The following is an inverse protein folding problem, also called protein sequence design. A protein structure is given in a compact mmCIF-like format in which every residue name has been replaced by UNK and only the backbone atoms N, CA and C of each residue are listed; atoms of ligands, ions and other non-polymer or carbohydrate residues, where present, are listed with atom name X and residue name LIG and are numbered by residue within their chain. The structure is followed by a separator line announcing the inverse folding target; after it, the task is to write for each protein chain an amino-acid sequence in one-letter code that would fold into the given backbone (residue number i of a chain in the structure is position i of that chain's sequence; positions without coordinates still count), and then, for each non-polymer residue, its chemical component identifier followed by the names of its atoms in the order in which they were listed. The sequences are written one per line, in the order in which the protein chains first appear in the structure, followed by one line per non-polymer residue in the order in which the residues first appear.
data_IF_490304346725
#
_entry.id   IF_490304346725
#
_cell.length_a   1.000
_cell.length_b   1.000
_cell.length_c   1.000
_cell.angle_alpha   90.00
_cell.angle_beta   90.00
_cell.angle_gamma   90.00
#
_symmetry.space_group_name_H-M   'P 1'
#
loop_
_entity.id
_entity.type
_entity.pdbx_description
1 polymer ?
#
# COMPACT_ATOMS: atom_id res chain seq x y z
N UNK A 1 -1.78 12.31 28.53
CA UNK A 1 -0.89 11.60 29.11
C UNK A 1 -0.46 10.47 27.97
N UNK A 2 0.32 10.83 27.12
CA UNK A 2 1.11 9.33 25.91
C UNK A 2 0.96 8.74 26.65
N UNK A 3 -0.12 7.26 26.19
CA UNK A 3 -0.17 5.66 26.75
C UNK A 3 0.91 4.95 25.49
N UNK A 4 2.07 4.86 26.26
CA UNK A 4 3.13 3.75 25.46
C UNK A 4 2.73 2.90 25.33
N UNK A 5 2.65 2.01 24.16
CA UNK A 5 2.17 1.17 24.15
C UNK A 5 3.68 -0.05 23.87
N UNK A 6 4.08 -1.27 24.38
CA UNK A 6 5.36 -1.64 24.23
C UNK A 6 5.39 -2.57 22.98
N UNK A 7 6.56 -2.65 22.35
CA UNK A 7 6.31 -3.15 20.82
C UNK A 7 6.77 -4.63 21.09
N UNK A 8 6.50 -5.61 20.31
CA UNK A 8 6.38 -6.98 20.51
C UNK A 8 6.59 -7.39 19.30
N UNK A 9 8.24 -8.48 19.24
CA UNK A 9 8.14 -9.08 17.99
C UNK A 9 8.18 -11.23 18.31
N UNK A 10 7.26 -11.48 17.53
CA UNK A 10 8.07 -13.11 17.63
C UNK A 10 7.84 -13.56 16.12
N UNK A 11 8.26 -14.96 15.85
CA UNK A 11 8.22 -15.58 14.55
C UNK A 11 6.87 -16.47 15.01
N UNK A 12 6.18 -16.58 13.94
CA UNK A 12 5.20 -17.80 14.17
C UNK A 12 4.13 -18.02 12.98
N UNK A 13 4.01 -19.38 12.17
CA UNK A 13 3.21 -19.48 11.17
C UNK A 13 1.92 -18.32 10.81
N UNK A 14 1.86 -17.81 9.57
CA UNK A 14 0.65 -17.13 9.16
C UNK A 14 0.12 -17.85 7.82
N UNK A 15 -0.90 -18.47 8.33
CA UNK A 15 -1.18 -19.61 7.03
C UNK A 15 -0.94 -20.38 5.95
N UNK A 16 0.12 -21.16 6.63
CA UNK A 16 1.36 -21.71 6.03
C UNK A 16 3.07 -20.80 5.95
N UNK A 17 2.73 -19.76 5.76
CA UNK A 17 4.08 -18.55 5.49
C UNK A 17 4.94 -18.75 7.18
N UNK A 18 5.88 -18.68 6.83
CA UNK A 18 6.90 -18.21 7.63
C UNK A 18 6.59 -17.16 8.25
N UNK A 19 6.57 -15.83 9.13
CA UNK A 19 5.82 -15.06 9.49
C UNK A 19 6.48 -14.09 10.46
N UNK A 20 6.29 -13.01 10.35
CA UNK A 20 7.04 -11.93 11.86
C UNK A 20 6.22 -11.50 12.31
N UNK A 21 5.55 -11.34 13.98
CA UNK A 21 4.36 -10.69 14.15
C UNK A 21 4.86 -10.00 15.79
N UNK A 22 4.27 -8.16 14.73
CA UNK A 22 4.91 -7.18 15.38
C UNK A 22 3.47 -6.58 15.88
N UNK A 23 3.44 -6.55 17.29
CA UNK A 23 2.51 -5.91 17.99
C UNK A 23 2.66 -5.00 18.95
N UNK A 24 1.98 -3.70 19.15
CA UNK A 24 2.27 -2.81 19.29
C UNK A 24 0.34 -2.16 20.04
N UNK A 25 0.13 -2.45 21.19
CA UNK A 25 -1.14 -2.38 21.85
C UNK A 25 -1.94 -3.00 20.73
N UNK A 26 -2.95 -2.56 20.09
CA UNK A 26 -4.01 -3.29 19.63
C UNK A 26 -4.04 -3.36 18.06
N UNK A 27 -2.39 -2.80 17.49
CA UNK A 27 -2.14 -2.83 16.09
C UNK A 27 -1.21 -4.24 16.53
N UNK A 28 -1.25 -5.20 15.12
CA UNK A 28 -0.37 -5.78 14.66
C UNK A 28 -0.48 -6.02 13.26
N UNK A 29 1.51 -6.37 13.08
CA UNK A 29 1.48 -6.30 11.75
C UNK A 29 2.24 -7.57 11.40
N UNK A 30 1.30 -8.44 10.26
CA UNK A 30 1.96 -9.68 10.11
C UNK A 30 2.94 -9.76 8.74
N UNK A 31 4.39 -9.75 9.05
CA UNK A 31 5.25 -9.42 8.03
C UNK A 31 5.66 -11.15 6.92
N UNK A 32 5.42 -11.19 5.90
CA UNK A 32 5.99 -12.36 5.22
C UNK A 32 7.09 -11.89 4.08
N UNK A 33 8.18 -12.21 4.81
CA UNK A 33 8.96 -11.63 3.85
C UNK A 33 9.28 -12.80 2.51
N UNK A 34 8.98 -13.85 2.96
CA UNK A 34 8.72 -15.33 1.98
C UNK A 34 8.40 -14.95 0.28
N UNK A 35 7.12 -13.53 0.42
CA UNK A 35 6.69 -13.46 -0.52
C UNK A 35 6.39 -11.94 -0.49
N UNK A 36 7.15 -11.22 -2.19
CA UNK A 36 8.07 -9.80 -2.38
C UNK A 36 8.19 -8.72 -0.71
N UNK A 37 8.38 -9.42 0.33
CA UNK A 37 8.42 -8.53 1.87
C UNK A 37 7.17 -7.77 2.02
N UNK A 38 6.27 -8.79 2.13
CA UNK A 38 4.89 -8.16 2.15
C UNK A 38 4.65 -7.79 3.87
N UNK A 39 4.11 -6.56 4.50
CA UNK A 39 3.15 -6.41 5.61
C UNK A 39 1.49 -7.35 4.81
N UNK A 40 1.49 -8.56 4.43
CA UNK A 40 0.73 -9.40 4.46
C UNK A 40 -0.66 -8.91 5.02
N UNK A 41 -0.84 -9.17 6.53
CA UNK A 41 -1.89 -8.86 7.31
C UNK A 41 -1.56 -7.57 8.03
N UNK A 42 -2.51 -6.76 8.25
CA UNK A 42 -2.65 -5.73 9.95
C UNK A 42 -3.84 -6.14 10.72
N UNK A 43 -3.83 -6.40 11.65
CA UNK A 43 -4.91 -6.48 12.62
C UNK A 43 -5.41 -5.31 13.09
N UNK A 44 -6.74 -4.70 13.22
CA UNK A 44 -7.22 -3.77 14.21
C UNK A 44 -7.66 -4.44 15.85
N UNK A 45 -7.52 -4.42 17.10
CA UNK A 45 -8.31 -4.76 18.30
C UNK A 45 -8.38 -6.87 17.65
N UNK A 46 -7.42 -7.33 16.88
CA UNK A 46 -7.57 -8.92 16.48
C UNK A 46 -8.33 -9.17 15.53
N UNK A 47 -9.05 -8.11 14.60
CA UNK A 47 -9.52 -8.05 13.71
C UNK A 47 -8.49 -7.89 12.21
N UNK A 48 -8.74 -9.51 11.56
CA UNK A 48 -7.99 -9.09 10.13
C UNK A 48 -8.50 -8.04 8.89
N UNK A 49 -7.60 -7.17 8.76
CA UNK A 49 -8.12 -5.87 7.47
C UNK A 49 -7.80 -5.64 6.43
N UNK A 50 -7.00 -6.65 6.56
CA UNK A 50 -6.07 -6.81 4.75
C UNK A 50 -6.79 -8.03 4.16
N UNK A 51 -6.99 -8.03 2.92
CA UNK A 51 -7.22 -9.37 1.79
C UNK A 51 -5.94 -10.37 1.81
N UNK A 52 -6.09 -11.26 2.05
CA UNK A 52 -5.32 -12.10 1.92
C UNK A 52 -6.07 -13.42 1.05
N UNK A 53 -5.20 -14.27 -0.24
CA UNK A 53 -5.95 -15.10 -0.62
C UNK A 53 -5.49 -16.21 -0.21
N UNK A 54 -6.74 -16.53 -0.01
CA UNK A 54 -6.62 -18.44 0.42
C UNK A 54 -6.11 -19.42 -0.32
N UNK A 55 -6.21 -19.36 -1.92
CA UNK A 55 -5.84 -20.44 -2.50
C UNK A 55 -4.23 -19.85 -2.96
N UNK A 56 -3.68 -19.26 -2.05
CA UNK A 56 -2.40 -19.07 -2.47
C UNK A 56 -1.59 -18.77 -1.03
N UNK A 57 -2.27 -19.60 -0.06
CA UNK A 57 -1.82 -19.57 1.45
C UNK A 57 -0.79 -20.71 1.40
N UNK A 58 0.20 -19.77 2.39
CA UNK A 58 1.35 -20.94 2.47
C UNK A 58 2.72 -21.39 1.20
N UNK A 59 1.99 -20.78 -0.15
CA UNK A 59 2.55 -21.00 -1.48
C UNK A 59 3.71 -20.01 -1.28
N UNK A 60 4.84 -20.60 -1.66
CA UNK A 60 6.41 -20.06 -1.32
C UNK A 60 6.68 -20.56 -3.04
N UNK A 61 7.10 -19.46 -3.77
CA UNK A 61 8.02 -19.59 -5.41
C UNK A 61 9.47 -19.83 -4.58
N UNK A 62 10.08 -20.40 -5.15
CA UNK A 62 11.62 -20.59 -5.51
C UNK A 62 12.25 -19.40 -6.43
N UNK A 63 11.71 -18.46 -6.39
CA UNK A 63 12.17 -17.80 -7.39
C UNK A 63 13.77 -17.28 -7.75
N UNK A 64 14.17 -17.51 -6.73
CA UNK A 64 15.93 -17.57 -6.96
C UNK A 64 16.74 -18.38 -7.49
N UNK A 65 15.52 -19.96 -8.06
CA UNK A 65 16.33 -21.06 -8.64
C UNK A 65 15.67 -20.93 -9.89
N UNK A 66 15.00 -19.91 -9.87
CA UNK A 66 14.38 -19.56 -11.68
C UNK A 66 15.30 -19.18 -12.31
N UNK A 67 15.98 -20.21 -13.73
CA UNK A 67 17.02 -19.29 -14.24
C UNK A 67 15.90 -18.09 -15.42
N UNK A 68 15.07 -18.44 -15.97
CA UNK A 68 14.46 -17.42 -16.89
C UNK A 68 13.16 -17.28 -16.30
N UNK A 69 13.13 -16.00 -15.56
CA UNK A 69 12.15 -15.54 -14.69
C UNK A 69 11.04 -14.52 -15.61
N UNK A 70 11.43 -14.79 -17.18
CA UNK A 70 10.44 -14.24 -17.96
C UNK A 70 9.58 -15.39 -18.21
N UNK A 71 9.67 -16.48 -18.62
CA UNK A 71 9.40 -17.81 -18.63
C UNK A 71 8.48 -17.95 -18.16
N UNK A 72 9.44 -17.83 -16.29
CA UNK A 72 8.44 -18.69 -15.15
C UNK A 72 7.08 -17.99 -15.36
N UNK A 73 7.32 -16.28 -15.41
CA UNK A 73 6.61 -15.06 -14.79
C UNK A 73 4.84 -15.36 -15.52
N UNK A 74 5.17 -15.65 -17.03
CA UNK A 74 4.19 -16.30 -17.92
C UNK A 74 3.38 -17.37 -17.54
N UNK A 75 4.33 -18.81 -17.27
CA UNK A 75 3.98 -19.77 -17.17
C UNK A 75 2.70 -19.54 -15.10
N UNK A 76 3.21 -18.88 -14.43
CA UNK A 76 2.63 -18.01 -13.25
C UNK A 76 1.20 -17.11 -13.47
N UNK A 77 1.34 -16.48 -14.22
CA UNK A 77 0.44 -15.80 -14.63
C UNK A 77 0.45 -14.63 -13.04
N UNK A 78 -0.44 -13.47 -12.83
CA UNK A 78 -0.62 -12.55 -12.21
C UNK A 78 -0.66 -13.83 -10.63
N UNK A 79 0.05 -13.49 -9.72
CA UNK A 79 -0.48 -14.41 -8.14
C UNK A 79 -0.83 -13.04 -7.58
N UNK A 80 -2.39 -13.22 -6.76
CA UNK A 80 -3.10 -12.56 -6.69
C UNK A 80 -2.69 -12.79 -5.24
N UNK A 81 -1.60 -12.35 -4.03
CA UNK A 81 -1.53 -13.06 -2.55
C UNK A 81 -1.82 -12.17 -1.75
N UNK A 82 -2.77 -11.24 -2.30
CA UNK A 82 -2.66 -9.79 -0.98
C UNK A 82 -1.80 -9.35 0.05
N UNK A 83 -2.61 -8.82 1.05
CA UNK A 83 -1.40 -8.14 2.00
C UNK A 83 -0.77 -6.30 1.00
N UNK A 84 0.17 -5.54 1.64
CA UNK A 84 0.87 -4.78 1.30
C UNK A 84 1.74 -4.76 0.10
N UNK A 85 2.24 -4.34 -0.81
CA UNK A 85 3.28 -4.21 -1.99
C UNK A 85 4.05 -3.53 -2.10
N UNK A 86 5.22 -3.48 -2.73
CA UNK A 86 5.97 -2.20 -3.43
C UNK A 86 5.84 -2.16 -4.87
N UNK A 87 5.32 -1.79 -5.92
CA UNK A 87 5.32 -2.53 -7.39
C UNK A 87 6.54 -1.10 -7.90
N UNK A 88 6.88 -0.84 -9.07
CA UNK A 88 7.40 -0.25 -10.13
C UNK A 88 6.19 0.28 -11.39
N UNK A 89 6.01 1.99 -10.95
CA UNK A 89 5.36 2.33 -12.10
C UNK A 89 6.33 3.32 -12.90
N UNK A 90 5.87 3.52 -13.87
CA UNK A 90 4.32 3.45 -14.64
C UNK A 90 4.20 1.62 -15.01
N UNK A 91 3.12 0.83 -14.87
CA UNK A 91 2.77 -0.44 -15.16
C UNK A 91 2.66 -0.79 -16.60
N UNK A 92 2.48 0.94 -17.76
CA UNK A 92 3.18 0.59 -18.69
C UNK A 92 4.29 -0.17 -19.47
N UNK A 93 5.58 0.07 -18.40
CA UNK A 93 6.50 -0.18 -18.78
C UNK A 93 6.91 -1.82 -18.63
N UNK A 94 5.90 -2.74 -17.88
CA UNK A 94 5.83 -3.99 -17.46
C UNK A 94 6.00 -5.08 -18.71
N UNK A 95 6.76 -5.76 -18.60
CA UNK A 95 7.65 -6.65 -19.36
C UNK A 95 6.27 -7.54 -19.66
N UNK A 96 5.13 -8.43 -20.50
CA UNK A 96 4.03 -9.35 -20.31
C UNK A 96 3.24 -8.25 -19.72
N UNK A 97 2.99 -7.12 -19.55
CA UNK A 97 1.81 -5.97 -18.58
C UNK A 97 1.59 -7.20 -16.79
N UNK A 98 2.65 -7.81 -16.69
CA UNK A 98 2.89 -8.78 -15.79
C UNK A 98 3.57 -8.05 -14.73
N UNK A 99 3.47 -8.48 -12.90
CA UNK A 99 4.51 -7.84 -11.97
C UNK A 99 5.58 -8.29 -12.20
N UNK A 100 7.00 -7.74 -11.57
CA UNK A 100 8.02 -8.54 -12.23
C UNK A 100 8.44 -9.43 -10.76
N UNK A 101 9.19 -10.92 -11.35
CA UNK A 101 8.78 -12.12 -10.44
C UNK A 101 9.62 -11.97 -9.30
N UNK A 102 10.55 -11.46 -9.23
CA UNK A 102 11.47 -10.80 -8.01
C UNK A 102 11.25 -10.15 -7.11
N UNK A 103 10.44 -8.98 -7.42
CA UNK A 103 10.05 -7.89 -6.79
C UNK A 103 8.60 -8.58 -5.82
N UNK A 104 7.99 -8.98 -6.79
CA UNK A 104 6.54 -9.33 -6.48
C UNK A 104 5.88 -10.90 -5.46
N UNK A 105 6.80 -11.82 -6.26
CA UNK A 105 6.62 -13.00 -5.45
C UNK A 105 8.18 -13.66 -5.35
N UNK A 106 9.32 -12.79 -5.56
CA UNK A 106 11.09 -13.42 -4.37
C UNK A 106 10.79 -13.23 -3.06
N UNK A 107 11.65 -13.59 -2.43
CA UNK A 107 12.02 -13.90 -1.08
C UNK A 107 12.77 -12.30 -0.62
N UNK A 108 12.42 -11.77 0.51
CA UNK A 108 13.15 -10.50 0.57
C UNK A 108 14.08 -11.21 2.09
N UNK A 109 14.81 -10.42 2.21
CA UNK A 109 15.99 -10.45 3.49
C UNK A 109 14.94 -9.67 4.67
N UNK A 110 15.32 -10.28 5.64
CA UNK A 110 14.32 -9.36 6.55
C UNK A 110 15.51 -9.04 7.87
N UNK A 111 15.70 -7.82 8.31
CA UNK A 111 16.69 -7.46 9.16
C UNK A 111 15.67 -6.40 10.28
N UNK A 112 15.77 -6.63 11.80
CA UNK A 112 15.26 -5.40 12.72
C UNK A 112 16.65 -5.22 13.64
N UNK A 113 16.00 -3.95 13.62
CA UNK A 113 16.92 -3.07 14.95
C UNK A 113 16.42 -2.72 15.62
N UNK A 114 17.00 -2.89 16.78
CA UNK A 114 16.51 -2.45 18.59
C UNK A 114 17.53 -1.30 19.27
N UNK A 115 18.21 -0.27 17.59
CA UNK A 115 19.47 0.19 18.74
C UNK A 115 18.90 1.51 19.60
N UNK A 116 18.10 1.72 18.88
CA UNK A 116 16.71 2.91 19.75
C UNK A 116 15.67 2.87 20.65
N UNK A 117 15.81 2.45 22.30
CA UNK A 117 15.13 2.18 23.36
C UNK A 117 13.57 2.71 22.71
N UNK A 118 12.12 1.85 22.79
CA UNK A 118 11.05 2.57 22.64
C UNK A 118 10.13 2.20 20.99
N UNK A 119 11.26 2.04 20.35
CA UNK A 119 11.57 1.81 18.69
C UNK A 119 11.57 0.79 18.25
N UNK A 120 10.76 0.33 17.15
CA UNK A 120 11.33 -0.50 16.10
C UNK A 120 11.59 -0.21 14.70
N UNK A 121 12.57 -0.89 13.91
CA UNK A 121 12.96 -0.81 12.62
C UNK A 121 12.81 -2.12 12.23
N UNK A 122 12.05 -2.36 11.11
CA UNK A 122 12.23 -3.71 10.34
C UNK A 122 12.44 -3.15 9.02
N UNK A 123 13.53 -3.72 8.46
CA UNK A 123 14.13 -4.10 7.01
C UNK A 123 13.86 -5.11 6.06
N UNK A 124 13.30 -4.91 5.08
CA UNK A 124 13.00 -5.63 4.11
C UNK A 124 13.53 -5.78 3.40
N UNK A 125 14.73 -6.43 2.16
CA UNK A 125 15.50 -6.07 1.66
C UNK A 125 15.10 -7.06 0.29
N UNK A 126 14.47 -6.82 -1.30
CA UNK A 126 14.47 -7.86 -2.08
C UNK A 126 15.56 -7.94 -3.24
N UNK A 127 16.00 -9.22 -3.65
CA UNK A 127 16.66 -9.63 -4.59
C UNK A 127 16.69 -8.48 -5.85
N UNK A 128 17.85 -8.17 -6.64
CA UNK A 128 17.94 -7.53 -7.61
C UNK A 128 16.96 -8.32 -8.62
N UNK A 129 15.96 -7.17 -8.94
CA UNK A 129 15.20 -7.82 -10.07
C UNK A 129 16.20 -8.02 -11.51
N UNK A 130 15.76 -9.49 -11.82
CA UNK A 130 16.62 -9.40 -12.91
C UNK A 130 16.23 -8.97 -14.64
N UNK A 131 14.71 -8.21 -14.31
CA UNK A 131 14.41 -7.47 -15.31
C UNK A 131 14.17 -6.60 -15.50
N UNK A 132 14.81 -5.33 -14.41
CA UNK A 132 14.83 -4.05 -14.16
C UNK A 132 16.19 -3.35 -13.69
N UNK A 133 16.96 -4.08 -12.99
CA UNK A 133 18.12 -4.02 -12.18
C UNK A 133 17.67 -3.24 -11.12
N UNK A 134 16.56 -2.83 -10.67
CA UNK A 134 16.08 -2.51 -9.10
C UNK A 134 15.95 -3.33 -8.22
N UNK A 135 16.94 -2.73 -6.98
CA UNK A 135 16.30 -3.27 -5.60
C UNK A 135 15.56 -2.24 -4.66
N UNK A 136 14.45 -3.29 -4.45
CA UNK A 136 13.73 -2.43 -3.19
C UNK A 136 14.01 -2.85 -2.17
N UNK A 137 13.84 -2.05 -1.55
CA UNK A 137 14.27 -2.18 0.51
C UNK A 137 13.06 -1.28 1.38
N UNK A 138 12.03 -2.22 2.12
CA UNK A 138 10.97 -1.84 2.66
C UNK A 138 11.38 -1.96 4.33
N UNK A 139 11.23 -0.43 4.68
CA UNK A 139 11.34 -0.17 6.19
C UNK A 139 10.30 0.52 7.17
N UNK A 140 9.65 -0.58 7.88
CA UNK A 140 8.77 -0.48 8.61
C UNK A 140 9.72 0.29 10.21
N UNK A 141 8.87 1.35 10.65
CA UNK A 141 9.20 2.09 11.88
C UNK A 141 8.04 1.99 12.79
N UNK A 142 8.30 1.56 13.96
CA UNK A 142 7.04 1.95 15.15
C UNK A 142 7.46 2.48 16.17
N UNK A 143 7.05 2.95 17.05
CA UNK A 143 7.21 3.94 18.35
C UNK A 143 6.49 3.15 19.40
N UNK A 144 6.32 3.22 20.64
CA UNK A 144 6.12 2.99 21.59
C UNK A 144 4.99 4.25 22.35
N UNK A 145 5.78 5.38 21.60
CA UNK A 145 5.01 7.05 22.05
C UNK A 145 3.90 7.30 20.70
N UNK A 146 3.77 6.63 19.64
CA UNK A 146 2.89 6.83 18.62
C UNK A 146 1.71 6.24 18.36
N UNK A 147 0.71 6.47 17.76
CA UNK A 147 -0.16 5.27 17.06
C UNK A 147 -0.14 4.91 15.75
N UNK A 148 0.89 6.11 14.96
CA UNK A 148 1.36 5.50 13.67
C UNK A 148 2.50 4.52 13.61
N UNK A 149 2.70 4.37 12.70
CA UNK A 149 3.58 3.50 11.66
C UNK A 149 4.42 3.87 10.71
N UNK A 150 5.04 4.17 10.01
CA UNK A 150 5.80 4.77 8.90
C UNK A 150 6.34 3.28 8.05
N UNK A 151 6.08 3.28 6.82
CA UNK A 151 6.72 2.59 5.63
C UNK A 151 7.20 3.65 4.85
N UNK A 152 8.61 3.35 4.57
CA UNK A 152 9.88 3.87 3.88
C UNK A 152 9.53 2.80 2.72
N UNK A 153 9.01 2.99 1.46
CA UNK A 153 10.17 2.37 0.34
C UNK A 153 11.05 3.00 -0.22
N UNK A 154 12.32 1.93 -0.86
CA UNK A 154 13.46 2.86 -1.39
C UNK A 154 13.72 1.93 -2.94
N UNK A 155 13.71 2.18 -3.49
CA UNK A 155 14.20 1.73 -4.85
C UNK A 155 15.66 2.08 -5.21
N UNK A 156 16.71 1.36 -5.53
CA UNK A 156 18.52 1.32 -5.70
C UNK A 156 18.26 0.80 -7.19
N UNK A 157 19.02 1.82 -8.21
CA UNK A 157 19.41 1.14 -9.46
C UNK A 157 20.84 0.58 -9.29
N UNK A 158 20.92 -0.69 -9.24
CA UNK A 158 21.65 -1.78 -9.49
C UNK A 158 22.53 -2.28 -10.28
N UNK A 159 21.83 -2.07 -11.66
CA UNK A 159 22.21 -1.90 -13.34
C UNK A 159 23.43 -1.34 -13.67
N UNK A 160 23.88 -1.47 -14.44
CA UNK A 160 24.49 -0.34 -15.33
C UNK A 160 23.83 0.58 -16.24
N UNK A 161 22.43 0.62 -16.63
CA UNK A 161 21.89 1.24 -17.22
C UNK A 161 20.80 2.49 -16.68
N UNK A 162 21.03 3.40 -16.83
CA UNK A 162 19.73 4.47 -17.15
C UNK A 162 18.41 3.70 -16.76
N UNK A 163 17.83 4.10 -15.47
CA UNK A 163 16.10 3.69 -15.15
C UNK A 163 15.33 4.38 -15.47
N UNK A 164 13.98 4.74 -15.43
CA UNK A 164 12.93 5.45 -14.93
C UNK A 164 11.53 4.53 -14.50
N UNK A 165 11.48 4.98 -13.16
CA UNK A 165 10.82 4.46 -12.43
C UNK A 165 10.23 5.21 -11.50
N UNK A 166 9.22 4.78 -10.37
CA UNK A 166 8.28 5.32 -9.77
C UNK A 166 7.96 4.14 -8.44
N UNK A 167 8.47 4.81 -7.09
CA UNK A 167 7.38 4.24 -5.97
C UNK A 167 6.36 3.96 -6.14
N UNK A 168 5.44 2.49 -6.33
CA UNK A 168 4.09 2.45 -6.26
C UNK A 168 3.77 1.70 -4.89
N UNK A 169 3.39 2.18 -3.71
CA UNK A 169 2.60 1.33 -2.80
C UNK A 169 1.19 0.95 -2.71
N UNK A 170 0.49 -0.13 -2.58
CA UNK A 170 -0.24 -0.59 -2.81
C UNK A 170 -0.64 -1.62 -1.30
N UNK A 171 -2.41 -1.34 -0.24
CA UNK A 171 -2.41 -1.69 0.51
C UNK A 171 -3.78 -2.70 -0.25
N UNK A 172 -3.83 -3.92 -0.27
CA UNK A 172 -4.53 -4.64 -0.26
C UNK A 172 -6.00 -4.79 0.74
N UNK A 173 -7.18 -3.91 0.62
CA UNK A 173 -8.10 -3.89 1.72
C UNK A 173 -9.20 -4.63 1.80
N UNK A 174 -9.92 -5.41 2.38
CA UNK A 174 -11.09 -5.63 2.79
C UNK A 174 -12.33 -5.13 2.64
N UNK A 175 -13.08 -5.59 1.97
CA UNK A 175 -14.58 -4.97 1.50
C UNK A 175 -15.27 -5.20 3.09
N UNK A 176 -16.56 -4.54 2.84
CA UNK A 176 -16.92 -3.07 2.62
C UNK A 176 -16.19 -1.74 3.34
N UNK A 177 -15.87 -0.90 2.36
CA UNK A 177 -15.10 0.04 2.65
C UNK A 177 -15.52 1.63 1.94
N UNK A 178 -15.69 2.42 2.57
CA UNK A 178 -15.82 4.07 1.94
C UNK A 178 -14.29 4.82 1.68
N UNK A 179 -14.11 5.16 0.80
CA UNK A 179 -12.85 5.77 0.55
C UNK A 179 -13.21 7.33 0.65
N UNK A 180 -11.95 7.80 1.08
CA UNK A 180 -11.97 9.56 0.77
C UNK A 180 -10.72 10.10 0.46
N UNK A 181 -10.51 10.52 -0.82
CA UNK A 181 -9.51 11.34 -0.95
C UNK A 181 -9.41 13.01 -1.13
N UNK A 182 -8.29 13.41 -0.53
CA UNK A 182 -8.65 15.08 -1.70
C UNK A 182 -8.46 15.17 -3.29
N UNK A 183 -8.86 16.41 -3.23
CA UNK A 183 -9.15 16.53 -5.03
C UNK A 183 -8.35 17.87 -5.05
N UNK A 184 -7.46 18.09 -6.32
CA UNK A 184 -6.72 19.05 -6.94
C UNK A 184 -8.13 20.64 -7.13
N UNK A 185 -7.94 21.66 -6.81
CA UNK A 185 -8.98 22.89 -7.44
C UNK A 185 -8.43 22.73 -9.09
N UNK A 186 -7.21 22.64 -9.35
CA UNK A 186 -6.56 22.68 -10.48
C UNK A 186 -6.40 21.36 -10.94
N UNK A 187 -6.69 20.21 -10.61
CA UNK A 187 -6.84 19.15 -11.48
C UNK A 187 -7.17 19.08 -12.80
N UNK A 188 -6.43 18.57 -13.70
CA UNK A 188 -6.03 18.44 -15.13
C UNK A 188 -7.35 17.23 -15.17
N UNK A 189 -7.83 16.63 -14.35
CA UNK A 189 -9.08 15.55 -14.64
C UNK A 189 -10.40 16.18 -14.35
N UNK A 190 -11.41 15.35 -15.00
CA UNK A 190 -12.75 16.19 -14.89
C UNK A 190 -13.67 15.76 -13.81
N UNK A 191 -13.67 17.17 -13.16
CA UNK A 191 -14.35 16.66 -11.20
C UNK A 191 -13.03 16.74 -10.65
N UNK A 192 -11.59 16.62 -10.68
CA UNK A 192 -10.69 16.16 -9.82
C UNK A 192 -10.93 14.67 -9.72
N UNK A 193 -11.29 13.91 -10.61
CA UNK A 193 -11.00 12.22 -10.45
C UNK A 193 -10.53 11.90 -11.61
N UNK A 194 -9.59 11.10 -11.79
CA UNK A 194 -9.27 10.66 -13.21
C UNK A 194 -10.07 9.17 -13.04
N UNK A 195 -11.03 9.12 -14.40
CA UNK A 195 -11.27 7.46 -14.52
C UNK A 195 -10.26 6.58 -15.41
N UNK A 196 -10.25 5.37 -14.63
CA UNK A 196 -9.29 3.94 -15.74
C UNK A 196 -10.54 3.60 -16.65
N UNK A 197 -10.62 3.95 -18.12
CA UNK A 197 -11.99 3.35 -18.38
C UNK A 197 -11.23 2.14 -18.70
N UNK A 198 -10.17 1.69 -19.17
CA UNK A 198 -9.99 -0.10 -19.29
C UNK A 198 -9.77 -0.78 -18.08
N UNK A 199 -10.44 0.12 -16.85
CA UNK A 199 -10.28 -1.02 -15.67
C UNK A 199 -12.09 -1.45 -15.48
N UNK A 200 -12.35 -2.49 -15.69
CA UNK A 200 -13.41 -2.92 -15.28
C UNK A 200 -15.04 -2.00 -15.91
N UNK A 201 -15.55 -1.36 -15.03
CA UNK A 201 -16.76 -1.04 -15.08
C UNK A 201 -17.01 0.58 -14.95
N UNK A 202 -15.61 0.98 -14.60
CA UNK A 202 -15.08 2.02 -14.07
C UNK A 202 -15.84 3.64 -14.52
N UNK A 203 -16.56 3.61 -16.13
CA UNK A 203 -16.88 5.03 -16.44
C UNK A 203 -18.62 4.51 -16.61
N UNK A 204 -18.91 3.65 -16.39
CA UNK A 204 -20.55 3.02 -16.73
C UNK A 204 -20.78 3.25 -14.95
N UNK A 205 -20.40 2.62 -14.06
CA UNK A 205 -20.59 2.84 -12.38
C UNK A 205 -19.82 4.62 -12.14
N UNK A 206 -19.37 5.31 -12.45
CA UNK A 206 -18.59 6.54 -11.90
C UNK A 206 -19.76 7.01 -10.80
N UNK A 207 -20.81 7.19 -11.32
CA UNK A 207 -22.01 8.36 -10.95
C UNK A 207 -22.80 7.67 -9.48
N UNK A 208 -22.61 5.97 -9.47
CA UNK A 208 -23.30 5.22 -8.46
C UNK A 208 -22.09 5.23 -7.58
N UNK A 209 -20.85 5.08 -7.04
CA UNK A 209 -19.50 4.68 -6.51
C UNK A 209 -18.83 6.10 -6.27
N UNK A 210 -18.95 7.32 -6.66
CA UNK A 210 -18.26 8.56 -6.70
C UNK A 210 -19.31 9.70 -6.45
N UNK A 211 -18.75 10.15 -5.00
CA UNK A 211 -19.65 11.35 -4.54
C UNK A 211 -18.60 12.29 -3.88
N UNK A 212 -19.45 13.49 -4.03
CA UNK A 212 -18.31 14.61 -3.71
C UNK A 212 -18.73 15.22 -2.12
N UNK A 213 -17.71 15.47 -1.34
CA UNK A 213 -17.51 16.66 0.20
C UNK A 213 -16.67 17.47 -0.52
N UNK A 214 -17.40 18.69 -0.86
CA UNK A 214 -16.60 19.82 -1.38
C UNK A 214 -15.24 19.55 -1.80
N UNK A 215 -14.15 20.15 -1.23
CA UNK A 215 -12.78 19.68 -1.44
C UNK A 215 -12.33 17.81 -1.37
N UNK A 216 -13.15 17.08 -0.79
CA UNK A 216 -13.03 15.95 -1.07
C UNK A 216 -13.37 14.74 -2.14
N UNK A 217 -13.22 13.80 -2.20
CA UNK A 217 -14.50 12.82 -3.55
C UNK A 217 -14.46 12.17 -2.41
N UNK A 218 -15.60 10.72 -2.21
CA UNK A 218 -15.54 9.68 -1.87
C UNK A 218 -15.74 8.85 -2.92
N UNK A 219 -15.19 7.63 -2.80
CA UNK A 219 -15.54 6.15 -3.33
C UNK A 219 -15.95 5.52 -2.94
N UNK A 220 -17.15 4.80 -2.66
CA UNK A 220 -17.91 3.70 -2.24
C UNK A 220 -17.45 2.37 -3.12
N UNK A 221 -17.09 1.47 -1.68
CA UNK A 221 -16.38 -0.12 -2.07
C UNK A 221 -17.20 -0.81 -1.45
N UNK A 222 -18.34 -0.68 -1.17
CA UNK A 222 -18.80 -1.21 -0.67
C UNK A 222 -19.72 -2.63 -1.25
N UNK A 223 -19.73 -2.63 -2.78
CA UNK A 223 -20.21 -3.36 -3.35
C UNK A 223 -19.27 -4.22 -4.82
N UNK A 224 -19.47 -5.54 -4.94
CA UNK A 224 -18.78 -5.78 -5.88
C UNK A 224 -18.88 -5.34 -7.37
N UNK A 225 -18.50 -4.48 -7.52
CA UNK A 225 -17.59 -4.10 -8.80
C UNK A 225 -16.27 -3.57 -9.40
N UNK A 226 -15.91 -4.38 -10.27
CA UNK A 226 -14.54 -4.05 -11.17
C UNK A 226 -14.57 -2.51 -11.46
N UNK A 227 -13.39 -1.59 -10.61
CA UNK A 227 -13.22 -0.20 -11.59
C UNK A 227 -11.94 0.34 -10.77
N UNK A 228 -11.43 1.49 -11.18
CA UNK A 228 -10.56 1.95 -10.42
C UNK A 228 -10.67 3.19 -11.28
N UNK A 229 -10.51 4.55 -9.83
CA UNK A 229 -10.10 5.85 -9.74
C UNK A 229 -8.82 6.62 -9.38
N UNK A 230 -8.09 8.25 -9.62
CA UNK A 230 -7.35 8.04 -8.85
C UNK A 230 -7.65 9.74 -9.12
N UNK A 231 -6.77 10.62 -7.90
CA UNK A 231 -6.63 11.89 -7.84
C UNK A 231 -5.03 12.73 -8.27
N UNK A 232 -4.84 13.73 -8.54
CA UNK A 232 -4.14 14.21 -8.15
C UNK A 232 -3.80 15.55 -7.77
N UNK A 233 -4.24 15.53 -6.37
CA UNK A 233 -4.42 16.23 -5.05
C UNK A 233 -2.99 16.67 -5.40
N UNK A 234 -2.66 18.23 -4.59
CA UNK A 234 -1.84 18.84 -4.08
C UNK A 234 -1.01 18.48 -2.90
N UNK A 235 -1.90 17.82 -1.56
CA UNK A 235 -1.10 16.82 -0.52
C UNK A 235 -1.52 15.34 -0.90
N UNK A 236 -0.65 14.41 -0.12
CA UNK A 236 -0.96 13.16 -0.38
C UNK A 236 -1.85 12.56 0.80
N UNK A 237 -3.10 12.12 0.76
CA UNK A 237 -4.04 11.83 2.08
C UNK A 237 -4.56 10.52 1.19
N UNK A 238 -4.90 9.46 2.36
CA UNK A 238 -6.18 8.61 2.29
C UNK A 238 -6.67 8.01 3.06
N UNK A 239 -8.14 8.20 3.34
CA UNK A 239 -8.77 7.96 4.46
C UNK A 239 -9.94 6.92 4.32
N UNK A 240 -9.72 5.63 4.81
CA UNK A 240 -10.89 4.98 4.57
C UNK A 240 -11.32 4.46 5.68
N UNK A 241 -12.80 4.72 5.56
CA UNK A 241 -13.63 3.84 6.65
C UNK A 241 -13.59 2.26 6.22
N UNK A 242 -13.64 1.43 7.11
CA UNK A 242 -13.54 0.32 6.74
C UNK A 242 -14.91 -0.71 8.33
N UNK A 243 -15.53 -1.37 7.50
CA UNK A 243 -16.71 -2.19 8.14
C UNK A 243 -16.11 -3.24 8.77
N UNK A 244 -15.55 -3.92 9.69
CA UNK A 244 -15.04 -4.99 10.13
C UNK A 244 -16.29 -5.52 10.83
N UNK A 245 -16.58 -6.60 10.53
CA UNK A 245 -17.68 -7.73 11.48
C UNK A 245 -17.30 -7.92 12.93
N UNK A 246 -18.00 -7.85 13.98
CA UNK A 246 -17.44 -8.07 15.20
C UNK A 246 -16.99 -6.96 16.21
N UNK A 247 -16.19 -5.71 15.04
CA UNK A 247 -16.09 -4.93 15.45
C UNK A 247 -16.72 -3.53 15.53
N UNK A 248 -16.85 -3.06 14.53
CA UNK A 248 -18.06 -1.71 14.09
C UNK A 248 -16.88 -0.78 12.88
N UNK A 249 -17.09 0.13 12.57
CA UNK A 249 -16.31 0.93 11.95
C UNK A 249 -14.57 1.48 12.40
N UNK A 250 -13.70 1.24 12.01
CA UNK A 250 -12.48 1.62 11.58
C UNK A 250 -11.59 2.59 10.78
N UNK A 251 -11.21 3.66 11.35
CA UNK A 251 -10.96 4.22 10.40
C UNK A 251 -8.96 3.74 9.81
N UNK A 252 -9.07 3.49 8.61
CA UNK A 252 -7.42 3.57 8.10
C UNK A 252 -7.05 5.04 7.45
N UNK A 253 -6.23 5.41 7.92
CA UNK A 253 -5.64 6.49 7.23
C UNK A 253 -4.19 6.35 6.81
N UNK A 254 -3.49 6.96 5.57
CA UNK A 254 -2.50 7.05 4.92
C UNK A 254 -1.51 8.66 4.58
N UNK A 255 -0.91 8.76 5.10
CA UNK A 255 -0.35 10.18 4.33
C UNK A 255 0.96 9.99 3.81
N UNK A 256 1.20 10.97 3.09
CA UNK A 256 2.21 10.41 2.07
C UNK A 256 2.83 11.82 1.39
N UNK A 257 4.11 11.93 0.90
CA UNK A 257 4.74 13.54 0.24
C UNK A 257 4.03 13.15 -1.20
N UNK A 258 3.92 14.66 -1.99
CA UNK A 258 3.49 14.43 -2.96
C UNK A 258 4.55 15.79 -3.73
N UNK A 259 4.97 15.56 -5.18
CA UNK A 259 5.89 15.90 -5.70
C UNK A 259 5.23 16.45 -6.88
N UNK A 260 5.02 17.93 -6.89
CA UNK A 260 4.62 18.33 -8.07
C UNK A 260 5.46 19.80 -8.58
N UNK A 261 5.77 19.97 -9.74
CA UNK A 261 4.82 19.12 -11.07
C UNK A 261 5.13 18.20 -11.38
N UNK A 262 6.33 17.54 -10.64
CA UNK A 262 6.96 16.32 -11.14
C UNK A 262 6.07 15.23 -11.98
N UNK A 263 6.30 14.24 -12.61
CA UNK A 263 5.15 13.36 -13.99
C UNK A 263 5.10 12.03 -12.22
N UNK A 264 3.69 11.57 -12.77
CA UNK A 264 3.30 10.47 -11.52
C UNK A 264 3.40 9.69 -12.98
N UNK A 265 3.51 7.67 -12.69
CA UNK A 265 3.53 6.84 -13.40
C UNK A 265 2.28 6.13 -14.54
N UNK A 266 0.95 6.85 -13.51
CA UNK A 266 -0.49 6.98 -13.90
C UNK A 266 -0.79 8.19 -13.64
N UNK A 267 0.03 9.10 -13.73
CA UNK A 267 -0.94 10.68 -13.80
C UNK A 267 -1.37 11.05 -12.38
N UNK A 268 -2.04 10.15 -11.36
CA UNK A 268 -2.53 10.39 -10.32
C UNK A 268 -1.05 10.35 -8.67
N UNK A 269 -1.67 11.03 -8.00
CA UNK A 269 -0.86 11.02 -6.84
C UNK A 269 -1.42 9.73 -5.72
N UNK A 270 -2.50 9.29 -5.83
CA UNK A 270 -3.62 8.31 -4.93
C UNK A 270 -4.42 7.36 -5.95
N UNK A 271 -4.50 6.56 -5.89
CA UNK A 271 -5.45 5.51 -6.71
C UNK A 271 -6.30 4.58 -5.74
N UNK A 272 -7.46 4.32 -6.05
CA UNK A 272 -8.59 3.11 -5.55
C UNK A 272 -9.03 2.36 -6.63
N UNK A 273 -8.07 1.01 -6.58
CA UNK A 273 -9.18 -0.10 -7.13
C UNK A 273 -10.10 -0.78 -6.42
N UNK A 274 -10.75 -1.49 -6.89
CA UNK A 274 -12.28 -2.06 -6.33
C UNK A 274 -12.24 -3.93 -7.04
N UNK A 275 -12.09 -4.81 -6.76
CA UNK A 275 -11.91 -5.95 -7.19
C UNK A 275 -13.35 -6.65 -7.35
N UNK A 276 -14.37 -6.86 -8.73
CA UNK A 276 -15.72 -7.65 -8.71
C UNK A 276 -15.20 -9.23 -8.05
N UNK A 277 -14.26 -9.53 -8.40
CA UNK A 277 -14.65 -11.21 -8.16
C UNK A 277 -14.12 -11.55 -7.00
N UNK A 278 -12.90 -10.88 -5.80
CA UNK A 278 -12.26 -11.18 -5.12
C UNK A 278 -12.79 -9.64 -4.01
N UNK A 279 -12.82 -10.22 -2.72
CA UNK A 279 -13.48 -9.36 -1.68
C UNK A 279 -12.57 -8.39 -0.97
N UNK A 280 -12.07 -7.45 -1.68
CA UNK A 280 -10.63 -6.16 -1.59
C UNK A 280 -10.91 -5.44 -2.65
N UNK A 281 -10.34 -4.44 -2.46
CA UNK A 281 -10.32 -2.68 -2.71
C UNK A 281 -8.15 -2.75 -2.42
N UNK A 282 -7.47 -1.69 -3.22
CA UNK A 282 -6.51 -1.38 -2.98
C UNK A 282 -6.39 0.26 -3.01
N UNK A 283 -5.71 0.71 -1.71
CA UNK A 283 -5.55 1.82 -1.63
C UNK A 283 -3.98 2.32 -2.00
N UNK A 284 -3.91 2.79 -3.07
CA UNK A 284 -2.87 3.00 -3.76
C UNK A 284 -2.23 4.46 -3.93
N UNK A 285 -0.70 4.54 -3.56
CA UNK A 285 -0.01 5.77 -3.27
C UNK A 285 0.77 6.22 -3.78
N UNK A 286 1.22 6.99 -4.67
CA UNK A 286 2.27 6.85 -5.45
C UNK A 286 3.40 8.05 -5.25
N UNK A 287 5.10 7.91 -5.38
CA UNK A 287 6.30 8.72 -5.71
C UNK A 287 6.24 9.37 -7.55
N UNK A 288 6.84 10.23 -7.47
CA UNK A 288 6.90 10.45 -8.78
C UNK A 288 7.87 9.49 -9.55
N UNK A 289 7.45 9.65 -11.26
CA UNK A 289 8.52 9.35 -11.36
C UNK A 289 9.73 9.71 -11.97
N UNK A 290 11.28 9.38 -11.78
CA UNK A 290 12.24 9.15 -11.73
C UNK A 290 13.50 9.22 -12.26
N UNK A 291 14.11 9.72 -13.01
CA UNK A 291 15.56 9.28 -14.01
C UNK A 291 16.96 8.40 -12.71
N UNK A 292 17.53 7.37 -12.74
CA UNK A 292 18.36 6.78 -12.09
C UNK A 292 19.08 6.45 -12.60
N UNK A 293 20.10 7.11 -12.38
CA UNK A 293 21.81 6.79 -12.91
C UNK A 293 22.16 5.40 -12.27
N UNK A 294 23.19 4.30 -12.60
CA UNK A 294 23.94 3.23 -12.21
C UNK A 294 24.29 4.00 -10.44
N UNK A 295 23.41 3.10 -9.38
CA UNK A 295 23.61 3.28 -8.28
C UNK A 295 22.99 4.49 -7.61
N UNK A 296 22.41 5.55 -8.30
CA UNK A 296 21.20 6.54 -7.59
C UNK A 296 19.82 5.71 -7.17
N UNK A 297 19.53 6.17 -6.26
CA UNK A 297 18.28 5.54 -6.01
C UNK A 297 17.06 6.72 -5.16
N UNK A 298 16.18 6.27 -5.29
CA UNK A 298 14.87 7.36 -4.46
C UNK A 298 14.20 6.60 -3.51
N UNK A 299 13.03 7.07 -2.53
CA UNK A 299 12.28 7.22 -1.50
C UNK A 299 11.07 7.56 -1.78
N UNK A 300 9.95 7.10 -1.12
CA UNK A 300 8.79 7.17 -0.64
C UNK A 300 8.08 6.86 0.62
N UNK A 301 7.88 7.70 1.93
CA UNK A 301 7.48 7.14 2.92
C UNK A 301 5.92 7.83 3.28
N UNK A 302 5.58 6.41 3.66
CA UNK A 302 3.89 6.16 3.72
C UNK A 302 4.14 6.65 5.45
N UNK A 303 3.14 7.15 5.96
CA UNK A 303 2.36 7.21 7.62
C UNK A 303 0.80 6.33 7.22
N UNK A 304 0.97 5.39 8.42
CA UNK A 304 -0.27 5.15 8.19
C UNK A 304 -0.63 4.73 10.24
N UNK A 305 -2.14 4.92 10.07
CA UNK A 305 -2.76 4.95 11.40
C UNK A 305 -3.95 3.80 11.27
N UNK A 306 -4.54 3.42 12.03
CA UNK A 306 -5.79 2.47 12.50
C UNK A 306 -6.45 2.85 13.57
N UNK A 307 -7.54 3.41 13.64
CA UNK A 307 -7.95 3.79 14.99
C UNK A 307 -9.63 3.70 14.92
N UNK A 308 -10.56 3.60 16.14
CA UNK A 308 -11.76 3.30 16.17
C UNK A 308 -12.51 4.16 15.58
N UNK A 309 -13.58 4.64 14.99
CA UNK A 309 -14.24 5.37 14.48
C UNK A 309 -15.73 5.49 15.35
N UNK A 310 -15.43 6.76 16.07
CA UNK A 310 -17.55 6.35 16.81
C UNK A 310 -18.60 7.27 15.71
N UNK A 311 -18.26 8.02 14.74
CA UNK A 311 -19.43 8.24 13.86
C UNK A 311 -18.29 8.24 12.38
N UNK A 312 -19.59 8.05 11.65
CA UNK A 312 -19.49 8.22 10.29
C UNK A 312 -18.77 9.65 9.53
N UNK A 313 -17.82 10.08 8.93
CA UNK A 313 -18.26 11.30 8.50
C UNK A 313 -19.06 11.78 7.49
N UNK A 314 -19.80 12.80 7.83
CA UNK A 314 -21.15 13.27 7.04
C UNK A 314 -20.56 14.63 6.04
N UNK A 315 -19.72 15.14 6.26
CA UNK A 315 -19.62 16.24 5.55
C UNK A 315 -17.79 16.81 5.50
N UNK A 316 -17.66 17.40 4.47
CA UNK A 316 -16.36 17.98 4.08
C UNK A 316 -15.32 18.08 5.61
N UNK A 317 -15.67 18.59 6.30
CA UNK A 317 -15.28 19.12 7.84
C UNK A 317 -14.93 17.93 8.75
N UNK A 318 -15.85 16.79 8.79
CA UNK A 318 -15.58 15.71 9.48
C UNK A 318 -14.46 15.28 8.64
N UNK A 319 -14.26 14.65 7.40
CA UNK A 319 -13.41 14.19 6.61
C UNK A 319 -12.02 14.57 6.66
N UNK A 320 -12.07 16.02 7.18
CA UNK A 320 -10.97 17.13 7.40
C UNK A 320 -10.06 16.62 8.73
N UNK A 321 -11.29 16.57 9.57
CA UNK A 321 -11.05 16.32 10.94
C UNK A 321 -9.75 15.18 11.35
N UNK A 322 -10.34 13.81 10.48
CA UNK A 322 -9.81 12.71 10.22
C UNK A 322 -8.52 12.38 9.54
N UNK A 323 -8.55 13.38 8.64
CA UNK A 323 -7.35 13.64 7.87
C UNK A 323 -5.62 14.09 8.78
N UNK A 324 -6.05 15.00 9.75
CA UNK A 324 -4.92 15.57 10.61
C UNK A 324 -4.70 14.62 11.49
N UNK A 325 -3.36 14.74 11.69
CA UNK A 325 -2.69 13.96 12.58
C UNK A 325 -3.13 13.91 13.92
N UNK A 326 -3.14 13.23 14.61
CA UNK A 326 -3.54 13.43 16.19
C UNK A 326 -2.13 13.46 16.67
N UNK A 327 -1.92 15.00 17.07
CA UNK A 327 -0.59 15.15 17.87
C UNK A 327 0.96 14.17 17.58
N UNK A 328 1.34 15.24 16.52
CA UNK A 328 2.44 15.07 16.14
C UNK A 328 3.67 14.82 17.02
N UNK A 329 3.77 13.51 17.62
CA UNK A 329 5.16 12.68 17.63
C UNK A 329 5.89 12.09 16.70
N UNK A 330 6.79 12.44 16.16
CA UNK A 330 7.76 12.26 14.97
C UNK A 330 7.78 10.88 15.27
N UNK A 331 7.67 10.16 14.57
CA UNK A 331 8.00 8.57 14.00
C UNK A 331 8.72 8.55 12.89
#
# INVERSE_FOLDING_TARGET
MTTHSAISVRQADYRGWDAWWVERGPLTLILVPQVGGRIMDFHWHGHSLAFVNDDLAGRVEDVAAVSDVRTRKQELDFLLWGGDKTWLAPQTHWTDALPFLDLDSGAYSIDFDHSEPHNLMVRMTSPICRETGIQLTRTIRLSEAASVWALTHHMKNCSDQITNWALWDVDMIRRPAQIYLPRSSDSVYPEGVKTFDNEGESTMIRDSVVSYHGAMVKVDCTTAHKFKFGVDAEYGSIFAVLDVEGLGSVGYRKQFPTFHPQPYGHGCVAEVFNASLYHYLELESHGPVVTLQPGESAELTIRRELFNLSDRPMSEKDIQAYLQPADSASV
#
